data_IF_335753355682
#
_entry.id   IF_335753355682
#
_cell.length_a   1.000
_cell.length_b   1.000
_cell.length_c   1.000
_cell.angle_alpha   90.00
_cell.angle_beta   90.00
_cell.angle_gamma   90.00
#
_symmetry.space_group_name_H-M   'P 1'
#
loop_
_entity.id
_entity.type
_entity.pdbx_description
1 polymer ?
#
# COMPACT_ATOMS: atom_id res chain seq x y z
N UNK A 1 26.24 -9.11 -10.92
CA UNK A 1 26.47 -7.97 -11.45
C UNK A 1 25.15 -6.96 -12.12
N UNK A 2 24.42 -5.82 -11.68
CA UNK A 2 23.17 -5.59 -12.32
C UNK A 2 23.68 -4.87 -13.51
N UNK A 3 22.80 -5.01 -14.99
CA UNK A 3 23.32 -3.75 -15.83
C UNK A 3 22.79 -3.16 -15.43
N UNK A 4 23.73 -1.63 -15.98
CA UNK A 4 23.07 -0.52 -16.18
C UNK A 4 22.11 -0.58 -17.31
N UNK A 5 21.04 -0.88 -17.61
CA UNK A 5 20.26 -1.19 -18.67
C UNK A 5 19.26 -0.19 -18.05
N UNK A 6 18.71 -0.12 -17.52
CA UNK A 6 17.49 -0.10 -16.52
C UNK A 6 17.09 1.37 -16.01
N UNK A 7 18.32 2.20 -15.73
CA UNK A 7 18.50 3.24 -15.19
C UNK A 7 17.76 4.44 -15.78
N UNK A 8 17.36 5.13 -15.82
CA UNK A 8 16.17 6.40 -16.67
C UNK A 8 16.96 7.64 -16.41
N UNK A 9 18.62 7.39 -16.16
CA UNK A 9 19.21 8.44 -16.44
C UNK A 9 20.02 8.53 -17.55
N UNK A 10 19.37 9.14 -18.23
CA UNK A 10 20.15 9.31 -19.62
C UNK A 10 21.41 10.39 -19.21
N UNK A 11 22.46 9.90 -19.99
CA UNK A 11 23.72 10.30 -19.99
C UNK A 11 24.92 10.53 -18.43
N UNK A 12 24.85 9.99 -17.33
CA UNK A 12 25.60 9.36 -16.12
C UNK A 12 26.31 8.52 -15.84
N UNK A 13 26.19 7.54 -16.34
CA UNK A 13 26.12 5.95 -15.41
C UNK A 13 27.85 6.47 -14.88
N UNK A 14 27.96 6.81 -13.65
CA UNK A 14 29.56 6.40 -12.93
C UNK A 14 29.38 5.24 -12.26
N UNK A 15 30.27 4.63 -12.34
CA UNK A 15 30.72 3.05 -12.56
C UNK A 15 30.40 2.62 -11.14
N UNK A 16 30.20 3.83 -9.80
CA UNK A 16 30.63 3.13 -8.54
C UNK A 16 29.06 3.64 -8.07
N UNK A 17 28.57 3.95 -8.54
CA UNK A 17 26.72 4.21 -8.07
C UNK A 17 25.86 3.04 -7.73
N UNK A 18 25.89 2.27 -6.61
CA UNK A 18 24.96 1.33 -6.30
C UNK A 18 23.50 2.37 -6.20
N UNK A 19 22.31 1.86 -7.41
CA UNK A 19 21.15 2.43 -7.30
C UNK A 19 20.84 2.58 -5.26
N UNK A 20 21.09 3.53 -4.88
CA UNK A 20 20.52 3.49 -3.58
C UNK A 20 18.98 4.07 -3.38
N UNK A 21 17.99 2.87 -2.58
CA UNK A 21 16.82 3.09 -2.40
C UNK A 21 16.24 4.69 -1.89
N UNK A 22 15.66 5.51 -2.69
CA UNK A 22 15.02 6.49 -1.81
C UNK A 22 14.52 6.65 -0.92
N UNK A 23 14.89 7.86 -0.01
CA UNK A 23 14.59 7.74 1.39
C UNK A 23 13.93 9.30 1.71
N UNK A 24 13.43 9.32 3.17
CA UNK A 24 12.12 10.46 3.35
C UNK A 24 13.26 11.85 3.64
N UNK A 25 12.63 12.59 3.08
CA UNK A 25 13.69 14.14 3.55
C UNK A 25 13.42 14.40 5.18
N UNK A 26 12.42 14.64 5.59
CA UNK A 26 11.47 14.64 6.42
C UNK A 26 11.05 13.27 7.08
N UNK A 27 11.78 13.01 8.42
CA UNK A 27 10.89 12.09 9.18
C UNK A 27 11.82 10.77 9.04
N UNK A 28 11.52 9.87 10.08
CA UNK A 28 12.12 8.47 9.61
C UNK A 28 11.04 7.42 9.21
N UNK A 29 11.23 6.30 8.97
CA UNK A 29 9.85 5.81 8.81
C UNK A 29 10.47 4.02 8.94
N UNK A 30 10.34 3.02 9.71
CA UNK A 30 10.36 2.23 9.90
C UNK A 30 10.55 1.34 8.86
N UNK A 31 8.96 0.85 8.31
CA UNK A 31 8.55 -0.17 7.40
C UNK A 31 7.65 0.43 6.40
N UNK A 32 8.12 -0.01 5.08
CA UNK A 32 7.11 0.53 3.52
C UNK A 32 6.77 -0.81 3.38
N UNK A 33 5.47 -0.75 3.44
CA UNK A 33 4.44 -1.75 2.85
C UNK A 33 3.64 -1.16 1.74
N UNK A 34 4.19 -2.30 0.71
CA UNK A 34 3.33 -2.10 -0.63
C UNK A 34 2.05 -2.72 -0.58
N UNK A 35 0.69 -1.95 -0.95
CA UNK A 35 -0.21 -2.50 -0.96
C UNK A 35 -0.48 -2.76 -2.35
N UNK A 36 -1.26 -3.71 -3.07
CA UNK A 36 -0.95 -3.79 -4.85
C UNK A 36 -2.08 -4.90 -5.05
N UNK A 37 -2.50 -4.67 -6.29
CA UNK A 37 -3.62 -5.07 -6.99
C UNK A 37 -3.66 -6.23 -8.33
N UNK A 38 -4.17 -6.99 -9.27
CA UNK A 38 -4.04 -7.60 -10.39
C UNK A 38 -4.67 -6.61 -11.17
N UNK A 39 -5.91 -6.12 -10.76
CA UNK A 39 -6.90 -5.40 -11.05
C UNK A 39 -7.08 -4.37 -10.49
N UNK A 40 -7.87 -3.09 -11.13
CA UNK A 40 -8.90 -2.52 -10.62
C UNK A 40 -10.15 -2.71 -10.24
N UNK A 41 -10.87 -2.14 -9.18
CA UNK A 41 -11.84 -2.45 -8.43
C UNK A 41 -12.14 -3.58 -7.47
N UNK A 42 -10.84 -3.99 -7.17
CA UNK A 42 -10.99 -5.64 -6.41
C UNK A 42 -11.26 -4.86 -4.83
N UNK A 43 -11.25 -3.15 -4.65
CA UNK A 43 -11.36 -2.49 -3.42
C UNK A 43 -9.93 -2.53 -3.04
N UNK A 44 -8.81 -2.42 -3.73
CA UNK A 44 -7.38 -2.42 -2.44
C UNK A 44 -6.92 -1.09 -1.90
N UNK A 45 -7.70 0.24 -2.16
CA UNK A 45 -7.50 1.08 -1.36
C UNK A 45 -8.38 1.16 0.03
N UNK A 46 -9.47 0.18 -0.37
CA UNK A 46 -10.20 0.11 0.88
C UNK A 46 -9.68 -0.83 2.00
N UNK A 47 -8.65 -1.87 1.26
CA UNK A 47 -8.20 -2.77 1.99
C UNK A 47 -6.76 -1.97 2.57
N UNK A 48 -5.97 -1.35 1.85
CA UNK A 48 -5.23 -0.16 2.77
C UNK A 48 -5.10 0.25 3.36
N UNK A 49 -6.54 1.14 3.64
CA UNK A 49 -7.27 2.16 4.99
C UNK A 49 -7.66 1.29 6.10
N UNK A 50 -8.18 0.02 5.67
CA UNK A 50 -8.49 -1.01 6.78
C UNK A 50 -7.20 -1.67 7.65
N UNK A 51 -5.94 -1.94 6.59
CA UNK A 51 -4.89 -1.97 7.21
C UNK A 51 -4.29 -1.42 8.16
N UNK A 52 -4.18 0.44 7.56
CA UNK A 52 -3.66 1.22 8.46
C UNK A 52 -4.63 1.39 10.09
N UNK A 53 -5.86 1.08 10.01
CA UNK A 53 -6.45 1.58 10.92
C UNK A 53 -6.54 0.57 12.04
N UNK A 54 -6.26 -1.19 11.92
CA UNK A 54 -5.82 -1.82 12.57
C UNK A 54 -4.31 -1.80 12.92
N UNK A 55 -3.43 -1.39 12.32
CA UNK A 55 -2.03 -0.87 12.74
C UNK A 55 -2.29 -0.41 13.98
N UNK A 56 -2.70 0.86 13.47
CA UNK A 56 -3.05 2.45 14.46
C UNK A 56 -3.84 1.47 16.04
N UNK A 57 -5.14 0.44 16.13
CA UNK A 57 -5.32 0.05 16.59
C UNK A 57 -4.28 -0.67 17.71
N UNK A 58 -3.21 -1.44 16.83
CA UNK A 58 -1.90 -2.23 17.43
C UNK A 58 -0.83 -1.41 18.30
N UNK A 59 -1.20 0.36 18.00
CA UNK A 59 -0.40 1.49 18.79
C UNK A 59 0.68 1.51 18.04
N UNK A 60 0.55 1.36 16.60
CA UNK A 60 1.74 2.28 15.37
C UNK A 60 1.90 2.82 15.13
N UNK A 61 2.40 3.97 15.29
CA UNK A 61 2.65 5.32 13.92
C UNK A 61 1.94 4.86 12.54
N UNK A 62 1.32 5.14 11.62
CA UNK A 62 0.93 4.91 10.66
C UNK A 62 0.62 6.18 9.39
N UNK A 63 1.81 6.25 8.54
CA UNK A 63 1.40 6.43 7.27
C UNK A 63 0.47 5.87 6.21
N UNK A 64 0.05 6.55 5.16
CA UNK A 64 -0.40 6.29 3.95
C UNK A 64 -0.27 7.05 2.97
N UNK A 65 0.93 6.73 1.94
CA UNK A 65 0.81 7.29 0.32
C UNK A 65 -0.27 6.65 -0.14
N UNK A 66 -0.98 7.65 -1.18
CA UNK A 66 -1.85 7.38 -2.15
C UNK A 66 -0.76 7.31 -3.25
N UNK A 67 -0.44 5.76 -4.04
CA UNK A 67 -0.04 5.79 -5.05
C UNK A 67 -0.73 5.80 -6.46
N UNK A 68 -1.68 5.23 -6.37
CA UNK A 68 -2.84 5.57 -7.36
C UNK A 68 -3.48 6.47 -7.51
N UNK A 69 -2.34 7.53 -8.04
CA UNK A 69 -2.50 8.76 -8.81
C UNK A 69 -3.79 9.25 -9.61
N UNK A 70 -3.87 8.23 -10.61
CA UNK A 70 -5.68 8.03 -11.44
C UNK A 70 -6.72 7.99 -11.01
N UNK A 71 -6.97 7.42 -10.14
CA UNK A 71 -8.12 7.22 -8.98
C UNK A 71 -7.88 7.41 -7.70
N UNK A 72 -7.44 8.15 -7.02
CA UNK A 72 -7.37 8.72 -5.62
C UNK A 72 -8.64 7.91 -4.94
N UNK A 73 -8.19 7.03 -3.77
CA UNK A 73 -9.30 6.28 -3.23
C UNK A 73 -8.66 6.39 -1.76
N UNK A 74 -7.83 6.80 -1.79
CA UNK A 74 -8.01 7.08 -0.02
C UNK A 74 -8.17 8.28 0.26
N UNK A 75 -8.43 9.78 0.18
CA UNK A 75 -8.98 10.45 0.72
C UNK A 75 -10.33 10.32 1.16
N UNK A 76 -11.02 9.64 0.30
CA UNK A 76 -12.05 8.91 0.21
C UNK A 76 -12.63 7.95 1.57
N UNK A 77 -12.13 6.84 1.66
CA UNK A 77 -11.85 6.32 2.79
C UNK A 77 -11.78 6.87 3.95
N UNK A 78 -10.99 8.18 4.28
CA UNK A 78 -10.69 8.63 5.40
C UNK A 78 -11.31 10.43 6.06
N UNK A 79 -12.68 9.91 4.62
CA UNK A 79 -13.62 11.33 4.80
C UNK A 79 -12.77 12.67 4.53
N UNK A 80 -11.77 12.29 3.67
CA UNK A 80 -10.71 13.47 3.80
C UNK A 80 -10.66 14.26 2.66
N UNK A 81 -11.83 14.08 1.57
CA UNK A 81 -11.80 14.68 0.45
C UNK A 81 -12.26 16.23 0.75
N UNK A 82 -12.20 16.80 1.38
CA UNK A 82 -12.49 18.45 1.43
C UNK A 82 -11.13 19.00 1.71
N UNK A 83 -10.23 18.53 2.68
CA UNK A 83 -8.83 18.44 3.29
C UNK A 83 -7.89 18.53 2.53
N UNK A 84 -6.83 19.22 2.50
CA UNK A 84 -6.20 20.28 1.66
C UNK A 84 -4.29 19.68 2.25
N UNK A 85 -3.55 19.51 1.38
CA UNK A 85 -2.04 19.17 1.87
C UNK A 85 -1.64 20.62 2.46
N UNK A 86 -1.03 21.12 3.56
CA UNK A 86 -0.35 22.38 4.08
C UNK A 86 1.44 22.02 3.09
N UNK A 87 2.13 23.35 3.26
CA UNK A 87 3.01 23.52 3.18
C UNK A 87 3.73 24.28 4.00
N UNK A 88 4.87 23.84 4.60
CA UNK A 88 5.74 23.96 5.43
C UNK A 88 7.21 24.47 5.26
N UNK A 89 8.06 25.47 5.69
CA UNK A 89 8.92 26.11 4.84
C UNK A 89 9.93 25.11 5.79
N UNK A 90 10.89 24.90 5.16
CA UNK A 90 12.39 23.88 5.32
C UNK A 90 13.43 24.73 6.00
N UNK A 91 14.75 24.06 6.63
CA UNK A 91 15.62 24.61 6.95
C UNK A 91 16.65 25.73 5.62
N UNK A 92 16.13 24.82 4.69
CA UNK A 92 16.44 25.54 3.61
C UNK A 92 15.84 26.66 2.76
N UNK A 93 16.33 27.67 2.56
CA UNK A 93 15.09 28.66 2.00
C UNK A 93 14.83 28.55 0.84
N UNK A 94 14.23 28.77 0.74
CA UNK A 94 12.88 28.73 -0.58
C UNK A 94 12.62 27.43 -0.79
N UNK A 95 12.90 26.39 0.10
CA UNK A 95 12.20 25.26 0.09
C UNK A 95 10.95 24.88 1.06
N UNK A 96 9.97 24.12 0.83
CA UNK A 96 8.80 23.57 1.61
C UNK A 96 8.93 22.13 1.30
N UNK A 97 8.06 21.98 2.74
CA UNK A 97 7.56 20.32 2.86
C UNK A 97 6.28 20.03 2.34
N UNK A 98 6.02 19.13 2.21
CA UNK A 98 4.57 18.79 2.59
C UNK A 98 4.00 18.46 3.96
N UNK A 99 3.11 18.87 4.37
CA UNK A 99 2.47 18.54 5.39
C UNK A 99 1.17 17.63 5.37
N UNK A 100 1.23 16.46 5.72
CA UNK A 100 0.48 15.70 5.71
C UNK A 100 -1.16 15.66 6.36
N UNK A 101 -2.65 15.46 6.01
CA UNK A 101 -3.26 15.95 6.52
C UNK A 101 -3.39 14.33 7.46
N UNK A 102 -3.62 14.76 8.92
CA UNK A 102 -4.23 13.68 9.90
C UNK A 102 -5.53 13.44 9.93
N UNK A 103 -5.70 12.16 10.23
CA UNK A 103 -6.92 11.01 10.24
C UNK A 103 -7.52 11.73 11.70
N UNK A 104 -9.01 11.21 11.62
CA UNK A 104 -9.26 10.93 13.15
C UNK A 104 -8.76 9.96 14.38
N UNK A 105 -8.09 8.97 13.87
CA UNK A 105 -7.34 8.23 14.33
C UNK A 105 -5.64 8.56 14.67
N UNK A 106 -5.20 9.83 14.23
CA UNK A 106 -3.95 10.22 13.79
C UNK A 106 -2.90 9.24 12.98
N UNK A 107 -3.70 8.92 11.86
CA UNK A 107 -3.08 8.51 10.44
C UNK A 107 -2.76 9.48 9.52
N UNK A 108 -1.16 9.68 9.16
CA UNK A 108 -0.88 10.64 8.16
C UNK A 108 -1.15 10.13 6.87
N UNK A 109 -2.10 11.24 6.24
CA UNK A 109 -2.35 10.35 4.84
C UNK A 109 -1.86 11.69 3.58
N UNK A 110 -1.03 11.07 2.92
CA UNK A 110 -1.00 11.96 1.77
C UNK A 110 -1.14 11.91 0.10
N UNK A 111 -2.43 12.52 -0.32
CA UNK A 111 -2.63 12.05 -1.67
C UNK A 111 -2.93 13.09 -2.75
N UNK A 112 -3.10 12.79 -3.96
CA UNK A 112 -2.58 14.10 -5.20
C UNK A 112 -3.62 14.56 -5.10
N UNK A 113 -4.81 14.10 -4.43
CA UNK A 113 -6.60 14.56 -4.29
C UNK A 113 -6.13 16.20 -3.24
N UNK A 114 -4.96 15.49 -2.16
CA UNK A 114 -5.21 17.10 -1.23
C UNK A 114 -4.33 18.57 -1.99
N UNK A 115 -3.58 17.87 -3.22
CA UNK A 115 -3.15 18.95 -3.99
C UNK A 115 -3.99 20.02 -4.93
N UNK A 116 -4.69 19.10 -5.69
CA UNK A 116 -5.77 19.38 -6.48
C UNK A 116 -6.71 20.24 -6.11
N UNK A 117 -7.34 21.60 -6.67
CA UNK A 117 -8.37 22.25 -6.05
C UNK A 117 -9.72 21.81 -6.41
N UNK A 118 -9.89 20.92 -7.55
CA UNK A 118 -11.26 20.53 -7.97
C UNK A 118 -11.17 19.25 -8.62
N UNK A 119 -12.11 18.34 -8.69
CA UNK A 119 -12.00 17.12 -8.38
C UNK A 119 -12.05 16.64 -10.25
N UNK A 120 -12.53 17.41 -10.82
CA UNK A 120 -12.87 17.27 -12.01
C UNK A 120 -12.17 17.54 -13.38
N UNK A 121 -10.88 18.19 -13.34
CA UNK A 121 -10.10 18.34 -14.46
C UNK A 121 -9.17 17.62 -14.44
N UNK A 122 -9.68 16.86 -15.83
CA UNK A 122 -8.54 15.78 -16.50
C UNK A 122 -7.18 15.75 -16.48
N UNK A 123 -6.42 15.29 -15.09
CA UNK A 123 -4.69 15.64 -14.93
C UNK A 123 -4.15 15.06 -16.56
N UNK A 124 -4.02 15.86 -17.57
CA UNK A 124 -3.32 15.71 -19.17
C UNK A 124 -1.90 15.02 -18.37
N UNK A 125 -1.07 14.22 -17.16
CA UNK A 125 0.10 13.79 -16.82
C UNK A 125 0.81 12.30 -17.76
N UNK A 126 1.74 12.55 -18.32
CA UNK A 126 2.57 11.67 -19.04
C UNK A 126 3.18 10.89 -17.71
N UNK A 127 3.45 8.87 -18.20
CA UNK A 127 3.78 8.59 -17.03
C UNK A 127 5.22 8.71 -16.11
N UNK A 128 5.86 9.54 -16.86
CA UNK A 128 7.14 9.83 -16.19
C UNK A 128 7.10 10.93 -14.85
N UNK A 129 6.16 11.73 -15.24
CA UNK A 129 5.32 12.79 -14.52
C UNK A 129 4.98 11.98 -13.16
N UNK A 130 4.44 11.50 -13.51
CA UNK A 130 3.49 10.78 -12.49
C UNK A 130 4.34 9.84 -11.50
N UNK A 131 5.26 9.48 -12.19
CA UNK A 131 6.13 8.62 -11.31
C UNK A 131 7.28 9.54 -10.07
N UNK A 132 7.55 10.83 -11.02
CA UNK A 132 8.44 11.89 -10.48
C UNK A 132 7.57 12.65 -9.08
N UNK A 133 6.36 12.56 -9.35
CA UNK A 133 5.30 13.46 -8.66
C UNK A 133 5.09 11.96 -7.19
N UNK A 134 5.02 11.07 -7.49
CA UNK A 134 4.88 10.04 -6.16
C UNK A 134 6.74 10.05 -5.37
N UNK A 135 7.42 10.46 -6.14
CA UNK A 135 8.89 10.36 -5.43
C UNK A 135 9.12 11.31 -4.55
N UNK A 136 8.19 12.47 -5.36
CA UNK A 136 8.44 13.35 -4.19
C UNK A 136 7.14 13.75 -2.85
N UNK A 137 5.95 12.92 -2.98
CA UNK A 137 5.08 12.79 -2.24
C UNK A 137 5.65 11.97 -1.44
N UNK A 138 6.52 10.86 -1.25
CA UNK A 138 7.54 10.18 -0.82
C UNK A 138 8.10 10.82 -0.07
N UNK A 139 9.51 11.90 -0.91
CA UNK A 139 10.49 11.91 0.02
C UNK A 139 10.12 13.68 0.17
N UNK A 140 9.42 14.29 -0.13
CA UNK A 140 9.30 15.66 0.73
C UNK A 140 7.84 16.00 1.62
N UNK A 141 7.21 15.45 1.79
CA UNK A 141 6.30 14.87 2.76
C UNK A 141 7.27 14.90 4.17
N UNK A 142 6.59 15.43 5.44
CA UNK A 142 6.67 15.45 6.70
C UNK A 142 6.46 14.33 7.69
N UNK A 143 6.80 13.14 7.18
CA UNK A 143 6.13 11.80 7.70
C UNK A 143 6.81 12.22 9.30
N UNK A 144 7.23 13.02 9.90
CA UNK A 144 8.03 12.71 11.18
C UNK A 144 8.15 11.42 11.72
N UNK A 145 8.01 10.64 12.64
CA UNK A 145 8.73 9.52 13.22
C UNK A 145 7.22 8.13 13.13
N UNK A 146 7.10 7.67 11.68
CA UNK A 146 6.62 6.25 11.58
C UNK A 146 6.48 4.75 11.64
N UNK A 147 5.86 4.13 12.29
CA UNK A 147 5.95 3.01 12.05
C UNK A 147 6.08 2.22 10.99
N UNK A 148 5.00 2.51 10.95
CA UNK A 148 4.61 2.20 8.79
C UNK A 148 4.32 2.99 7.96
N UNK A 149 4.70 2.86 7.14
CA UNK A 149 3.96 3.58 5.67
C UNK A 149 3.56 2.57 4.75
N UNK A 150 2.11 2.41 4.65
CA UNK A 150 1.60 2.06 3.73
C UNK A 150 1.27 2.75 2.37
N UNK A 151 1.82 1.90 1.27
CA UNK A 151 1.42 2.63 -0.16
C UNK A 151 0.28 1.68 -1.10
N UNK A 152 -0.32 2.99 -1.33
CA UNK A 152 -1.36 2.16 -2.14
C UNK A 152 -0.88 2.05 -3.62
N UNK A 153 -0.51 1.17 -3.96
CA UNK A 153 0.27 1.32 -5.05
C UNK A 153 -0.80 0.99 -6.24
N UNK A 154 -1.03 1.74 -7.46
CA UNK A 154 -1.51 1.44 -8.26
C UNK A 154 -2.23 0.02 -8.93
N UNK A 155 -2.87 -0.24 -10.04
CA UNK A 155 -3.42 -1.68 -9.87
C UNK A 155 -2.79 -2.26 -11.32
N UNK A 156 -2.04 -3.51 -11.30
CA UNK A 156 -1.24 -4.58 -12.43
C UNK A 156 0.26 -4.23 -12.35
N UNK A 157 0.92 -4.41 -13.21
CA UNK A 157 2.40 -4.12 -13.22
C UNK A 157 2.47 -3.11 -14.12
N UNK A 158 2.16 -2.21 -14.39
CA UNK A 158 2.44 -0.79 -14.94
C UNK A 158 3.59 0.07 -14.37
N UNK A 159 3.97 1.33 -14.77
CA UNK A 159 5.49 1.51 -14.53
C UNK A 159 5.31 2.58 -13.21
N UNK A 160 4.49 2.64 -12.99
CA UNK A 160 4.41 3.21 -11.70
C UNK A 160 4.46 2.46 -10.36
N UNK A 161 3.70 1.07 -10.61
CA UNK A 161 3.68 0.02 -9.89
C UNK A 161 5.51 -0.46 -9.87
N UNK A 162 5.83 -0.15 -11.05
CA UNK A 162 7.62 -1.30 -11.05
C UNK A 162 8.09 0.36 -10.33
N UNK A 163 8.21 1.40 -10.56
CA UNK A 163 8.87 2.73 -9.87
C UNK A 163 9.10 2.39 -8.20
N UNK A 164 7.75 2.22 -7.87
CA UNK A 164 7.59 1.98 -6.50
C UNK A 164 8.73 0.85 -6.03
N UNK A 165 8.45 -0.41 -6.77
CA UNK A 165 9.46 -1.31 -6.62
C UNK A 165 10.56 -1.55 -6.24
N UNK A 166 11.44 -0.34 -7.90
CA UNK A 166 12.99 -0.74 -7.85
C UNK A 166 13.39 0.54 -7.03
N UNK A 167 12.41 1.51 -6.72
CA UNK A 167 13.05 2.87 -5.91
C UNK A 167 13.05 3.26 -4.62
N UNK A 168 11.78 2.57 -4.13
CA UNK A 168 11.39 2.98 -2.65
C UNK A 168 12.11 1.47 -1.74
N UNK A 169 11.99 1.99 -0.93
CA UNK A 169 12.54 1.11 0.54
C UNK A 169 11.32 0.02 0.92
N UNK A 170 10.79 -0.97 -0.16
CA UNK A 170 9.62 -1.38 0.42
C UNK A 170 9.93 -2.81 0.63
N UNK A 171 9.90 -2.95 2.20
CA UNK A 171 9.79 -4.03 2.77
C UNK A 171 9.15 -5.43 2.25
N UNK A 172 7.74 -5.26 2.33
CA UNK A 172 7.19 -6.20 1.55
C UNK A 172 5.65 -5.80 0.87
N UNK A 173 5.24 -6.99 -0.13
CA UNK A 173 3.98 -5.87 -0.59
C UNK A 173 2.73 -7.11 0.13
N UNK A 174 1.67 -6.24 0.11
CA UNK A 174 0.44 -7.03 0.33
C UNK A 174 -0.28 -7.59 -0.76
N UNK A 175 -0.74 -8.55 -0.99
CA UNK A 175 -1.59 -8.37 -2.16
C UNK A 175 -3.05 -8.40 -1.78
N UNK A 176 -3.89 -7.47 -3.12
CA UNK A 176 -5.13 -7.50 -2.48
C UNK A 176 -6.04 -7.95 -3.90
N UNK A 177 -7.07 -9.02 -3.93
CA UNK A 177 -7.58 -9.93 -4.87
C UNK A 177 -9.18 -10.16 -4.31
N UNK A 178 -9.90 -10.64 -5.31
CA UNK A 178 -11.50 -11.09 -5.05
C UNK A 178 -11.09 -12.80 -5.65
N UNK A 179 -12.22 -13.31 -5.12
CA UNK A 179 -11.96 -15.07 -5.60
C UNK A 179 -12.39 -14.97 -6.83
N UNK A 180 -13.41 -13.96 -8.21
CA UNK A 180 -12.60 -14.39 -9.46
C UNK A 180 -11.55 -14.16 -9.92
N UNK A 181 -10.56 -13.31 -9.16
CA UNK A 181 -9.66 -12.59 -10.08
C UNK A 181 -8.42 -13.27 -9.35
N UNK A 182 -8.20 -13.73 -8.25
CA UNK A 182 -7.19 -14.65 -7.02
C UNK A 182 -6.36 -15.10 -8.44
N UNK A 183 -6.97 -16.04 -9.16
CA UNK A 183 -5.99 -16.78 -9.93
C UNK A 183 -5.71 -16.87 -11.30
N UNK A 184 -5.90 -15.54 -11.59
CA UNK A 184 -5.47 -14.87 -12.75
C UNK A 184 -3.73 -14.34 -12.92
N UNK A 185 -3.92 -14.61 -14.32
CA UNK A 185 -2.12 -14.33 -15.44
C UNK A 185 -1.81 -12.85 -14.72
N UNK A 186 -2.59 -12.28 -14.16
CA UNK A 186 -2.34 -10.73 -14.03
C UNK A 186 -1.94 -10.99 -12.81
N UNK A 187 -2.16 -11.80 -11.11
CA UNK A 187 -1.74 -11.38 -10.46
C UNK A 187 -0.76 -12.26 -10.11
N UNK A 188 -0.55 -13.71 -11.07
CA UNK A 188 1.46 -14.04 -11.15
C UNK A 188 2.10 -13.39 -11.80
N UNK A 189 1.67 -12.74 -12.73
CA UNK A 189 2.57 -11.53 -12.93
C UNK A 189 3.58 -10.68 -11.80
N UNK A 190 2.28 -10.23 -11.29
CA UNK A 190 3.22 -9.01 -10.14
C UNK A 190 3.50 -10.12 -8.58
N UNK A 191 3.29 -11.30 -8.99
CA UNK A 191 4.16 -12.17 -7.97
C UNK A 191 5.05 -11.85 -8.66
N UNK A 192 5.50 -12.92 -9.68
CA UNK A 192 6.88 -12.87 -10.34
C UNK A 192 7.49 -11.86 -10.52
N UNK A 193 6.83 -10.14 -11.05
CA UNK A 193 7.62 -8.83 -10.77
C UNK A 193 8.53 -9.24 -9.83
N UNK A 194 7.57 -9.23 -8.19
CA UNK A 194 8.01 -9.30 -6.92
C UNK A 194 8.88 -9.66 -6.83
N UNK A 195 9.12 -11.26 -7.43
CA UNK A 195 10.12 -12.15 -6.82
C UNK A 195 11.78 -11.78 -7.46
N UNK A 196 11.65 -11.05 -8.99
CA UNK A 196 12.45 -10.58 -9.73
C UNK A 196 13.20 -9.79 -8.91
N UNK A 197 12.39 -8.51 -8.54
CA UNK A 197 13.08 -7.57 -7.56
C UNK A 197 13.44 -7.50 -6.13
N UNK A 198 13.07 -8.98 -5.67
CA UNK A 198 14.17 -9.70 -4.62
C UNK A 198 13.17 -9.19 -3.46
N UNK A 199 11.61 -8.46 -3.72
CA UNK A 199 10.45 -8.26 -2.57
C UNK A 199 9.65 -9.01 -1.84
N UNK A 200 9.74 -9.52 -0.92
CA UNK A 200 8.12 -10.46 -0.15
C UNK A 200 7.68 -10.12 -0.49
N UNK A 201 7.01 -10.92 -0.68
CA UNK A 201 5.02 -11.08 -0.59
C UNK A 201 5.33 -11.32 0.90
N UNK A 202 4.13 -10.64 1.39
CA UNK A 202 3.97 -11.10 2.86
C UNK A 202 2.62 -12.00 2.85
N UNK A 203 1.60 -12.05 1.93
CA UNK A 203 0.38 -12.62 1.45
C UNK A 203 -0.35 -12.25 0.58
N UNK A 204 -1.80 -12.40 0.80
CA UNK A 204 -2.95 -12.21 0.40
C UNK A 204 -3.81 -11.76 1.09
N UNK A 205 -4.81 -11.22 0.57
CA UNK A 205 -6.29 -10.43 1.26
C UNK A 205 -6.92 -11.06 0.53
N UNK A 206 -8.40 -11.55 0.32
CA UNK A 206 -9.08 -11.43 -0.79
C UNK A 206 -10.18 -11.13 -0.38
N UNK A 207 -10.60 -9.94 -0.99
CA UNK A 207 -12.04 -9.17 -0.53
C UNK A 207 -13.15 -9.31 -1.15
N UNK A 208 -13.86 -9.14 -0.76
CA UNK A 208 -15.28 -9.67 -1.32
C UNK A 208 -15.50 -11.09 -1.33
N UNK A 209 -15.12 -11.82 -0.40
CA UNK A 209 -14.98 -13.24 -0.37
C UNK A 209 -16.11 -14.14 -0.06
N UNK A 210 -16.91 -13.86 1.05
CA UNK A 210 -18.20 -14.28 1.20
C UNK A 210 -19.28 -12.79 1.62
N UNK A 211 -20.38 -12.86 1.84
CA UNK A 211 -21.49 -12.36 2.15
C UNK A 211 -21.98 -13.39 3.49
N UNK A 212 -21.95 -11.99 4.65
CA UNK A 212 -22.55 -13.13 5.86
C UNK A 212 -23.98 -12.89 5.77
N UNK A 213 -24.90 -13.43 5.91
CA UNK A 213 -26.71 -13.24 5.60
C UNK A 213 -26.80 -13.12 7.29
N UNK A 214 -27.61 -11.33 7.52
CA UNK A 214 -27.91 -10.75 8.72
C UNK A 214 -28.81 -11.32 9.88
N UNK A 215 -29.59 -12.49 8.38
CA UNK A 215 -30.78 -12.83 9.29
C UNK A 215 -30.26 -14.40 10.05
N UNK A 216 -29.48 -15.30 9.31
CA UNK A 216 -29.44 -16.70 9.94
C UNK A 216 -27.72 -16.99 10.23
N UNK A 217 -26.65 -16.06 10.02
CA UNK A 217 -25.43 -15.90 10.19
C UNK A 217 -24.35 -16.34 9.60
N UNK A 218 -25.66 -17.08 8.23
CA UNK A 218 -24.61 -18.37 7.51
C UNK A 218 -23.47 -17.36 6.78
N UNK A 219 -22.36 -18.18 5.95
CA UNK A 219 -21.81 -17.24 5.13
C UNK A 219 -21.70 -17.90 3.80
N UNK A 220 -21.96 -17.12 2.95
CA UNK A 220 -22.47 -17.75 1.29
C UNK A 220 -20.64 -16.70 0.29
N UNK A 221 -20.08 -18.40 0.20
CA UNK A 221 -19.33 -17.45 -0.56
C UNK A 221 -20.13 -16.89 -2.31
N UNK A 222 -19.69 -15.82 -2.93
CA UNK A 222 -20.59 -14.86 -3.93
C UNK A 222 -20.19 -15.41 -4.95
N UNK A 223 -18.76 -15.76 -5.05
CA UNK A 223 -18.31 -15.91 -6.77
C UNK A 223 -17.82 -17.34 -7.13
N UNK A 224 -17.38 -18.51 -5.99
CA UNK A 224 -16.72 -19.68 -5.97
C UNK A 224 -17.29 -20.06 -5.19
N UNK A 225 -17.23 -21.77 -5.21
CA UNK A 225 -17.02 -22.48 -4.14
C UNK A 225 -15.61 -22.91 -3.90
N UNK A 226 -14.60 -22.66 -4.38
CA UNK A 226 -13.24 -23.14 -3.97
C UNK A 226 -12.61 -22.06 -2.56
N UNK A 227 -12.02 -22.73 -1.48
CA UNK A 227 -12.11 -21.84 -0.55
C UNK A 227 -10.60 -20.90 -1.18
N UNK A 228 -10.59 -19.34 -0.16
CA UNK A 228 -9.71 -19.15 -0.50
C UNK A 228 -8.30 -19.14 -0.24
N UNK A 229 -8.37 -20.34 0.60
CA UNK A 229 -7.06 -21.24 0.92
C UNK A 229 -6.44 -21.57 -0.31
N UNK A 230 -7.73 -22.55 -0.58
CA UNK A 230 -7.08 -23.07 -1.98
C UNK A 230 -6.44 -22.09 -3.54
N UNK A 231 -7.20 -21.04 -3.34
CA UNK A 231 -6.41 -19.96 -4.10
C UNK A 231 -5.33 -19.59 -4.28
N UNK A 232 -5.20 -19.20 -2.98
CA UNK A 232 -3.79 -19.06 -2.24
C UNK A 232 -2.44 -20.18 -2.41
N UNK A 233 -2.92 -21.24 -2.60
CA UNK A 233 -1.87 -22.40 -2.20
C UNK A 233 -1.16 -22.28 -3.79
N UNK A 234 -2.46 -22.11 -4.55
CA UNK A 234 -2.05 -21.71 -6.31
C UNK A 234 -1.24 -21.26 -6.57
N UNK A 235 -1.40 -19.92 -6.32
CA UNK A 235 -0.45 -18.64 -6.47
C UNK A 235 0.90 -19.11 -5.49
N UNK A 236 1.22 -19.66 -4.94
CA UNK A 236 2.10 -19.93 -3.73
C UNK A 236 2.54 -18.61 -2.81
N UNK A 237 1.13 -18.58 -2.58
CA UNK A 237 0.95 -16.97 -1.10
C UNK A 237 -0.04 -17.20 0.08
N UNK A 238 0.74 -16.96 1.15
CA UNK A 238 -0.39 -17.31 1.90
C UNK A 238 -1.47 -16.32 2.06
N UNK A 239 -2.65 -17.24 2.62
CA UNK A 239 -3.67 -16.50 2.71
C UNK A 239 -3.63 -15.41 4.20
N UNK A 240 -3.95 -14.15 4.39
CA UNK A 240 -3.61 -13.78 5.30
C UNK A 240 -5.19 -13.48 5.86
N UNK A 241 -6.42 -12.69 5.41
CA UNK A 241 -7.59 -13.08 5.66
C UNK A 241 -8.48 -12.67 4.53
N UNK A 242 -9.72 -13.23 5.06
CA UNK A 242 -11.26 -13.16 3.82
C UNK A 242 -11.52 -11.70 4.45
N UNK A 243 -12.00 -10.82 3.65
CA UNK A 243 -13.24 -9.69 4.15
C UNK A 243 -14.37 -9.66 3.00
N UNK A 244 -15.46 -9.54 4.36
CA UNK A 244 -16.43 -10.04 3.23
C UNK A 244 -17.25 -8.88 2.29
N UNK A 245 -18.35 -9.10 1.90
CA UNK A 245 -19.59 -7.59 0.85
C UNK A 245 -20.17 -7.56 2.47
N UNK A 246 -19.61 -5.92 2.70
CA UNK A 246 -21.09 -5.39 3.65
C UNK A 246 -20.92 -3.67 3.59
N UNK A 247 -22.57 -4.22 2.99
CA UNK A 247 -23.70 -3.32 2.82
C UNK A 247 -23.24 -1.91 3.53
N UNK A 248 -23.17 -2.06 5.03
CA UNK A 248 -22.87 -1.11 6.01
C UNK A 248 -21.79 -0.49 6.08
N UNK A 249 -20.83 -1.19 5.38
CA UNK A 249 -19.74 -0.47 5.32
C UNK A 249 -19.38 0.62 4.32
N UNK A 250 -20.30 0.09 2.70
CA UNK A 250 -20.18 0.83 2.16
C UNK A 250 -20.67 2.28 2.45
N UNK A 251 -21.97 2.30 3.08
CA UNK A 251 -22.71 3.62 3.60
C UNK A 251 -21.72 4.13 4.79
N UNK A 252 -20.84 4.14 5.63
CA UNK A 252 -20.45 4.23 6.24
C UNK A 252 -19.13 5.13 5.67
N UNK A 253 -18.30 4.40 4.68
CA UNK A 253 -18.01 5.00 3.31
C UNK A 253 -18.14 6.30 2.91
N UNK A 254 -19.30 6.18 2.02
CA UNK A 254 -20.26 7.42 2.05
C UNK A 254 -20.60 8.74 2.60
N UNK A 255 -20.26 8.06 4.12
CA UNK A 255 -20.36 9.14 5.01
C UNK A 255 -19.35 9.22 5.75
N UNK A 256 -17.50 9.35 5.13
CA UNK A 256 -16.68 9.42 5.44
C UNK A 256 -16.54 9.21 6.81
N UNK A 257 -17.16 7.91 7.33
CA UNK A 257 -17.24 7.43 8.23
C UNK A 257 -15.96 6.00 8.55
N UNK A 258 -15.76 5.53 7.37
CA UNK A 258 -15.21 4.49 6.93
C UNK A 258 -14.32 3.78 8.34
N UNK A 259 -13.37 4.87 8.67
CA UNK A 259 -11.81 5.10 9.25
C UNK A 259 -12.73 4.18 10.88
N UNK A 260 -14.06 5.05 11.23
CA UNK A 260 -14.48 4.63 12.66
C UNK A 260 -15.06 3.46 12.49
N UNK A 261 -15.92 2.77 11.54
CA UNK A 261 -16.50 1.44 11.00
C UNK A 261 -15.47 0.50 11.55
N UNK A 262 -14.30 0.74 10.48
CA UNK A 262 -13.33 -0.57 10.47
C UNK A 262 -12.59 0.03 11.49
N UNK A 263 -12.77 0.54 12.69
CA UNK A 263 -12.18 0.50 13.98
C UNK A 263 -12.60 -0.13 15.33
N UNK A 264 -13.97 -0.07 14.84
CA UNK A 264 -15.28 -0.65 16.10
C UNK A 264 -15.55 -2.15 15.48
N UNK A 265 -15.53 -2.32 14.43
CA UNK A 265 -16.68 -3.42 13.45
C UNK A 265 -15.24 -4.50 13.53
N UNK A 266 -15.85 -5.76 14.84
CA UNK A 266 -14.52 -7.39 14.74
C UNK A 266 -14.84 -8.08 13.52
N UNK A 267 -15.23 -7.27 12.67
CA UNK A 267 -15.17 -8.31 11.09
C UNK A 267 -13.90 -8.19 10.35
N UNK A 268 -13.34 -6.60 11.10
CA UNK A 268 -11.65 -6.11 10.50
C UNK A 268 -10.39 -6.99 11.24
N UNK A 269 -11.27 -7.45 12.43
CA UNK A 269 -10.08 -7.98 13.52
C UNK A 269 -9.40 -9.29 12.90
N UNK A 270 -9.84 -10.30 11.93
CA UNK A 270 -9.00 -10.33 11.21
C UNK A 270 -7.49 -10.31 10.58
N UNK A 271 -7.60 -8.92 10.49
CA UNK A 271 -6.56 -7.95 9.59
C UNK A 271 -5.14 -7.93 10.86
N UNK A 272 -6.45 -7.01 11.72
CA UNK A 272 -5.30 -7.18 13.30
C UNK A 272 -4.42 -8.41 13.70
N UNK A 273 -5.25 -9.64 13.27
CA UNK A 273 -4.31 -10.75 13.76
C UNK A 273 -3.45 -11.08 12.55
N UNK A 274 -3.67 -10.49 11.49
CA UNK A 274 -2.69 -10.76 10.09
C UNK A 274 -1.53 -10.33 10.47
N UNK A 275 -1.32 -8.65 11.43
CA UNK A 275 -0.16 -7.87 11.56
C UNK A 275 0.05 -7.91 12.51
N UNK A 276 0.08 -8.40 13.98
CA UNK A 276 0.05 -8.31 15.12
C UNK A 276 1.24 -8.72 15.56
N UNK A 277 2.16 -9.62 15.20
CA UNK A 277 3.24 -9.99 14.94
C UNK A 277 4.26 -9.43 13.95
N UNK A 278 3.85 -8.48 12.99
CA UNK A 278 4.51 -7.97 11.74
C UNK A 278 6.00 -7.85 12.06
N UNK A 279 6.29 -6.43 13.27
CA UNK A 279 7.52 -6.19 13.53
C UNK A 279 8.18 -7.05 13.74
N UNK A 280 8.12 -8.20 14.36
CA UNK A 280 8.67 -9.30 15.00
C UNK A 280 8.81 -10.25 13.37
N UNK A 281 8.32 -10.63 12.74
CA UNK A 281 8.51 -10.98 11.63
C UNK A 281 9.45 -10.97 10.49
N UNK A 282 9.43 -9.13 10.55
CA UNK A 282 10.05 -8.21 9.58
C UNK A 282 11.71 -8.32 10.25
N UNK A 283 11.49 -8.41 11.52
CA UNK A 283 12.85 -8.27 12.02
C UNK A 283 13.61 -9.87 12.04
N UNK A 284 12.75 -10.78 12.10
CA UNK A 284 13.49 -11.80 11.71
C UNK A 284 13.85 -12.47 10.59
N UNK A 285 13.00 -12.03 9.63
CA UNK A 285 13.43 -12.14 8.18
C UNK A 285 14.80 -11.46 7.62
N UNK A 286 14.55 -10.13 7.94
CA UNK A 286 15.96 -9.34 7.88
C UNK A 286 17.22 -9.91 8.36
N UNK A 287 17.30 -10.28 9.43
CA UNK A 287 18.05 -10.90 10.39
C UNK A 287 18.57 -12.39 9.52
N UNK A 288 17.93 -12.77 9.53
CA UNK A 288 17.96 -14.05 7.90
C UNK A 288 18.47 -14.03 6.96
N UNK A 289 18.48 -12.68 6.11
CA UNK A 289 19.03 -12.80 4.78
C UNK A 289 20.08 -12.11 5.16
N UNK A 290 20.63 -10.86 6.11
CA UNK A 290 21.69 -10.77 6.64
C UNK A 290 22.57 -12.13 7.11
N UNK A 291 22.27 -13.18 7.76
CA UNK A 291 23.19 -14.62 8.08
C UNK A 291 23.35 -15.15 6.53
N UNK A 292 22.76 -15.28 5.66
CA UNK A 292 23.07 -15.76 4.01
C UNK A 292 23.68 -15.14 3.41
N UNK A 293 24.14 -13.91 3.83
CA UNK A 293 24.84 -12.77 2.85
C UNK A 293 26.78 -13.21 3.87
N UNK A 294 26.63 -13.15 4.67
CA UNK A 294 27.94 -13.63 5.50
C UNK A 294 27.92 -15.31 5.51
N UNK A 295 28.48 -15.28 4.13
CA UNK A 295 29.52 -17.16 3.92
C UNK A 295 31.01 -16.72 4.61
N UNK A 296 31.10 -17.88 5.23
CA UNK A 296 32.36 -18.23 5.78
C UNK A 296 33.39 -17.21 5.30
N UNK A 297 34.46 -16.76 5.84
CA UNK A 297 35.80 -16.36 5.85
C UNK A 297 36.42 -17.73 5.64
#
# INVERSE_FOLDING_TARGET
MVKCATCAVKNKCRKDLKCELIKPKYGKIKHVVGVISGKGGVGKSTVTGIIAVQLRKLGYKVGVLDGDITGPSIPRFFGLEKERTGYAPTEVKDAYKFVPVETGLGIKAISMNFMLGEEEEPLLWKGPVLGNVLVQLFTDTDWGELDYLLIDMPPGTGDIAMTIMEQFPVDYLVMVSTPQSMVSMIVQKVVNMAEKLEIPVKGVIQNMAYFQCQGCGERHNVFTNNSAQSQADKMGLKLLAELPINPEFTDYLEDGQAERFAATNPEYDVIYEAFKTDDEEIYARNKAVKKKVIPFL
#
